data_IF_554280656901
#
_entry.id   IF_554280656901
#
_cell.length_a   1.000
_cell.length_b   1.000
_cell.length_c   1.000
_cell.angle_alpha   90.00
_cell.angle_beta   90.00
_cell.angle_gamma   90.00
#
_symmetry.space_group_name_H-M   'P 1'
#
loop_
_entity.id
_entity.type
_entity.pdbx_description
1 polymer ?
#
# COMPACT_ATOMS: atom_id res chain seq x y z
N UNK A 1 9.13 2.34 -3.89
CA UNK A 1 7.85 2.72 -5.07
C UNK A 1 9.27 3.33 -6.23
N UNK A 2 8.94 3.16 -7.37
CA UNK A 2 9.65 2.83 -8.05
C UNK A 2 9.33 3.58 -9.44
N UNK A 3 9.88 4.11 -10.45
CA UNK A 3 9.34 4.50 -11.44
C UNK A 3 9.72 3.28 -12.47
N UNK A 4 9.10 3.06 -13.63
CA UNK A 4 9.35 1.16 -14.50
C UNK A 4 8.72 1.99 -15.56
N UNK A 5 9.95 1.52 -16.64
CA UNK A 5 9.97 1.92 -18.02
C UNK A 5 8.56 0.81 -18.61
N UNK A 6 7.64 1.29 -19.46
CA UNK A 6 6.75 0.33 -20.03
C UNK A 6 4.95 0.66 -19.65
N UNK A 7 5.38 1.24 -18.43
CA UNK A 7 3.74 1.64 -17.55
C UNK A 7 3.29 3.07 -18.10
N UNK A 8 1.64 2.82 -18.98
CA UNK A 8 0.85 3.83 -18.83
C UNK A 8 0.08 4.41 -17.78
N UNK A 9 0.24 3.68 -16.52
CA UNK A 9 -0.28 4.27 -15.42
C UNK A 9 -0.03 3.78 -14.10
N UNK A 10 0.06 4.47 -13.03
CA UNK A 10 0.42 4.32 -11.70
C UNK A 10 -0.31 2.57 -11.58
N UNK A 11 0.22 2.16 -10.86
CA UNK A 11 -0.01 0.60 -10.21
C UNK A 11 0.95 0.45 -8.79
N UNK A 12 -0.98 0.00 -8.20
CA UNK A 12 -0.27 -0.13 -6.85
C UNK A 12 -0.21 -1.81 -6.67
N UNK A 13 0.81 -2.49 -5.49
CA UNK A 13 0.54 -3.58 -4.87
C UNK A 13 0.48 -3.88 -4.03
N UNK A 14 -0.31 -4.22 -2.60
CA UNK A 14 -0.69 -4.52 -1.55
C UNK A 14 -0.11 -5.48 -1.19
N UNK A 15 0.88 -5.98 -0.26
CA UNK A 15 1.72 -7.58 0.09
C UNK A 15 1.66 -7.43 1.55
N UNK A 16 0.93 -8.55 1.96
CA UNK A 16 0.47 -9.44 3.25
C UNK A 16 1.32 -10.69 3.38
N UNK A 17 2.26 -10.64 3.98
CA UNK A 17 3.25 -11.48 4.50
C UNK A 17 2.98 -12.27 5.73
N UNK A 18 2.56 -13.57 5.48
CA UNK A 18 2.32 -14.60 6.50
C UNK A 18 2.89 -14.41 7.73
N UNK A 19 4.32 -14.31 7.79
CA UNK A 19 5.30 -14.28 8.38
C UNK A 19 5.88 -12.99 8.44
N UNK A 20 5.71 -12.36 9.79
CA UNK A 20 7.01 -10.46 9.79
C UNK A 20 8.17 -11.00 9.25
N UNK A 21 8.83 -10.54 8.82
CA UNK A 21 10.37 -10.22 8.14
C UNK A 21 11.34 -9.35 9.01
N UNK A 22 12.24 -9.12 9.26
CA UNK A 22 13.17 -8.23 9.41
C UNK A 22 13.83 -7.53 8.56
N UNK A 23 13.01 -6.33 8.47
CA UNK A 23 13.17 -5.36 7.29
C UNK A 23 14.54 -4.39 7.15
N UNK A 24 14.98 -4.29 8.99
CA UNK A 24 15.42 -3.27 9.34
C UNK A 24 14.38 -2.02 9.46
N UNK A 25 13.28 -1.88 9.82
CA UNK A 25 12.44 -0.92 10.00
C UNK A 25 13.45 0.31 10.88
N UNK A 26 12.37 1.43 10.90
CA UNK A 26 12.90 2.47 11.54
C UNK A 26 13.03 2.48 13.02
N UNK A 27 11.56 1.64 13.08
CA UNK A 27 11.35 1.28 14.66
C UNK A 27 11.73 -0.02 15.44
N UNK A 28 12.49 -0.81 14.85
CA UNK A 28 13.01 -1.93 14.65
C UNK A 28 11.87 -2.88 14.79
N UNK A 29 10.63 -2.80 14.59
CA UNK A 29 10.15 -3.82 14.49
C UNK A 29 10.00 -4.70 13.16
N UNK A 30 9.52 -6.06 13.09
CA UNK A 30 9.48 -6.55 12.04
C UNK A 30 7.95 -6.24 11.06
N UNK A 31 8.13 -6.23 9.70
CA UNK A 31 7.85 -5.81 8.63
C UNK A 31 6.66 -7.17 7.77
N UNK A 32 5.33 -7.32 8.03
CA UNK A 32 4.51 -7.91 7.41
C UNK A 32 3.47 -7.43 6.64
N UNK A 33 3.18 -6.05 6.59
CA UNK A 33 2.55 -5.16 5.81
C UNK A 33 3.44 -4.28 4.36
N UNK A 34 3.27 -4.59 3.16
CA UNK A 34 4.14 -4.09 2.44
C UNK A 34 3.22 -3.51 1.44
N UNK A 35 3.84 -1.64 0.63
CA UNK A 35 3.20 -1.00 -0.42
C UNK A 35 4.34 -1.18 -1.48
N UNK A 36 3.86 -1.59 -2.70
CA UNK A 36 4.91 -1.69 -3.81
C UNK A 36 3.87 -0.04 -4.59
N UNK A 37 4.87 1.05 -4.76
CA UNK A 37 3.93 1.63 -6.03
C UNK A 37 4.87 2.04 -7.01
N UNK A 38 4.41 1.68 -8.62
CA UNK A 38 5.28 1.62 -9.35
C UNK A 38 4.65 3.03 -10.69
N UNK A 39 5.02 3.44 -11.28
CA UNK A 39 4.64 4.60 -12.04
C UNK A 39 5.47 4.81 -13.12
N UNK A 40 4.62 5.22 -14.61
CA UNK A 40 5.70 5.58 -15.76
C UNK A 40 7.10 6.64 -15.37
N UNK A 41 7.84 6.29 -16.54
CA UNK A 41 8.92 7.70 -16.36
C UNK A 41 8.41 8.72 -16.59
N UNK A 42 7.39 9.36 -16.79
CA UNK A 42 6.71 10.85 -16.62
C UNK A 42 5.93 10.84 -16.03
N UNK A 43 5.35 10.28 -14.99
CA UNK A 43 4.85 9.91 -13.88
C UNK A 43 5.05 11.51 -13.01
N UNK A 44 4.19 12.79 -13.27
CA UNK A 44 4.28 13.96 -12.47
C UNK A 44 3.88 14.05 -10.89
N UNK A 45 3.23 14.83 -10.65
CA UNK A 45 2.65 15.17 -9.36
C UNK A 45 1.97 14.10 -8.45
N UNK A 46 0.79 13.14 -9.71
CA UNK A 46 0.06 12.51 -9.50
C UNK A 46 0.62 11.23 -8.82
N UNK A 47 1.64 10.51 -8.94
CA UNK A 47 2.54 9.63 -8.40
C UNK A 47 2.39 10.30 -6.83
N UNK A 48 3.52 11.06 -6.82
CA UNK A 48 3.38 11.78 -5.10
C UNK A 48 2.16 11.83 -4.49
N UNK A 49 1.15 12.08 -4.87
CA UNK A 49 -0.37 11.91 -4.33
C UNK A 49 -0.54 10.62 -4.06
N UNK A 50 -0.54 9.61 -4.57
CA UNK A 50 -0.97 8.36 -4.87
C UNK A 50 -0.02 7.75 -3.72
N UNK A 51 1.12 7.92 -3.60
CA UNK A 51 2.62 7.38 -2.60
C UNK A 51 1.90 8.29 -0.89
N UNK A 52 1.50 9.35 -1.22
CA UNK A 52 1.10 10.15 0.44
C UNK A 52 0.04 9.65 0.78
N UNK A 53 -1.06 9.41 -0.21
CA UNK A 53 -2.09 8.86 0.31
C UNK A 53 -2.01 7.49 0.62
N UNK A 54 -1.39 6.51 0.16
CA UNK A 54 -0.86 4.96 0.55
C UNK A 54 -0.22 4.95 1.77
N UNK A 55 1.07 6.45 1.90
CA UNK A 55 1.39 6.13 3.29
C UNK A 55 0.55 6.72 4.70
N UNK A 56 -0.42 7.62 4.46
CA UNK A 56 -1.70 7.82 5.25
C UNK A 56 -2.15 7.15 5.91
N UNK A 57 -2.50 6.10 4.93
CA UNK A 57 -3.96 5.04 5.00
C UNK A 57 -3.10 4.17 5.59
N UNK A 58 -1.89 3.22 5.18
CA UNK A 58 -1.19 2.52 6.26
C UNK A 58 -0.33 2.93 7.52
N UNK A 59 -0.56 4.37 7.71
CA UNK A 59 -0.47 4.60 9.18
C UNK A 59 -1.42 4.55 10.22
N UNK A 60 -2.64 4.29 10.17
CA UNK A 60 -3.62 4.19 10.69
C UNK A 60 -3.82 2.75 11.33
N UNK A 61 -3.50 2.57 12.48
CA UNK A 61 -3.05 1.47 13.06
C UNK A 61 -4.27 0.61 13.34
N UNK A 62 -5.62 1.21 12.73
CA UNK A 62 -7.11 0.37 13.28
C UNK A 62 -7.11 -0.35 11.71
N UNK A 63 -6.82 0.31 10.46
CA UNK A 63 -6.42 -0.07 9.25
C UNK A 63 -5.68 -1.48 9.14
N UNK A 64 -4.92 -1.00 9.88
CA UNK A 64 -3.30 -2.13 9.89
C UNK A 64 -3.80 -3.35 10.52
N UNK A 65 -4.62 -3.09 11.69
CA UNK A 65 -4.85 -4.46 12.26
C UNK A 65 -6.09 -4.73 11.34
N UNK A 66 -7.14 -4.70 11.04
CA UNK A 66 -8.05 -4.74 10.32
C UNK A 66 -7.49 -6.01 9.14
N UNK A 67 -6.61 -4.90 8.13
CA UNK A 67 -6.16 -6.35 7.48
C UNK A 67 -4.99 -7.48 7.79
N UNK A 68 -4.53 -7.19 9.01
CA UNK A 68 -4.31 -8.66 9.72
C UNK A 68 -5.16 -9.52 10.22
N UNK A 69 -5.89 -9.56 10.34
CA UNK A 69 -7.10 -9.97 10.63
C UNK A 69 -7.72 -11.12 9.60
N UNK A 70 -7.45 -10.20 8.00
CA UNK A 70 -8.41 -11.28 7.21
C UNK A 70 -6.77 -11.74 6.13
N UNK A 71 -7.02 -12.99 5.56
CA UNK A 71 -6.28 -13.23 4.81
C UNK A 71 -6.94 -13.80 3.14
N UNK A 72 -7.90 -13.58 2.66
CA UNK A 72 -8.77 -13.70 2.10
C UNK A 72 -8.06 -12.34 0.93
N UNK A 73 -7.79 -12.44 -0.34
CA UNK A 73 -7.57 -11.12 -0.95
C UNK A 73 -8.19 -10.55 -1.63
N UNK A 74 -9.59 -10.82 -1.56
CA UNK A 74 -11.10 -9.90 -2.44
C UNK A 74 -11.33 -9.41 -0.63
N UNK A 75 -11.37 -9.76 0.65
CA UNK A 75 -11.78 -8.51 1.40
C UNK A 75 -10.53 -7.87 1.68
N UNK A 76 -9.13 -8.27 1.69
CA UNK A 76 -8.41 -7.04 1.51
C UNK A 76 -8.19 -6.08 0.57
N UNK A 77 -8.31 -6.38 -0.68
CA UNK A 77 -9.03 -5.35 -2.02
C UNK A 77 -9.96 -3.99 -1.27
N UNK A 78 -10.84 -5.05 -1.02
CA UNK A 78 -12.08 -4.21 -0.28
C UNK A 78 -12.01 -3.30 0.57
N UNK A 79 -11.47 -3.61 1.72
CA UNK A 79 -10.52 -3.00 3.08
C UNK A 79 -10.25 -2.11 2.65
N UNK A 80 -8.74 -1.87 1.56
CA UNK A 80 -8.22 -1.04 0.93
C UNK A 80 -8.73 -0.08 0.08
N UNK A 81 -10.20 -0.24 -0.38
CA UNK A 81 -10.91 0.79 -1.39
C UNK A 81 -11.81 0.88 -0.75
N UNK A 82 -11.97 0.86 0.54
CA UNK A 82 -13.57 1.32 1.13
C UNK A 82 -14.03 2.53 1.32
N UNK A 83 -12.72 3.13 1.84
CA UNK A 83 -12.30 4.90 1.61
C UNK A 83 -12.88 5.90 1.16
N UNK A 84 -12.51 4.95 -0.56
CA UNK A 84 -12.76 5.68 -1.66
C UNK A 84 -14.15 5.75 -2.23
N UNK A 85 -15.08 4.96 -1.54
CA UNK A 85 -16.87 5.07 -1.83
C UNK A 85 -17.41 5.84 -0.66
N UNK A 86 -16.73 6.64 -0.02
CA UNK A 86 -17.38 7.56 0.85
C UNK A 86 -17.12 8.94 0.75
N UNK A 87 -15.61 9.43 -0.54
CA UNK A 87 -15.77 10.52 -0.71
C UNK A 87 -15.66 10.64 -2.34
N UNK A 88 -16.67 10.08 -2.83
CA UNK A 88 -17.28 9.77 -4.27
C UNK A 88 -19.04 10.18 -4.15
#
# INVERSE_FOLDING_TARGET
HARLSGLTHVIGIFVMLEKPIDFGSIDRQPVDIAFALFAPEDAGVEHLKALALVSRTLREPALCSKLRANLDSTTLYAILTESQQQAA
#
